data_IF_584832372786
#
_entry.id   IF_584832372786
#
_cell.length_a   1.000
_cell.length_b   1.000
_cell.length_c   1.000
_cell.angle_alpha   90.00
_cell.angle_beta   90.00
_cell.angle_gamma   90.00
#
_symmetry.space_group_name_H-M   'P 1'
#
loop_
_entity.id
_entity.type
_entity.pdbx_description
1 polymer ?
#
# COMPACT_ATOMS: atom_id res chain seq x y z
N UNK A 1 -10.27 -10.01 -18.31
CA UNK A 1 -10.52 -8.90 -18.86
C UNK A 1 -11.54 -7.70 -18.67
N UNK A 2 -11.88 -8.01 -20.26
CA UNK A 2 -13.18 -7.88 -21.53
C UNK A 2 -14.26 -7.52 -20.76
N UNK A 3 -15.05 -8.94 -20.57
CA UNK A 3 -16.23 -9.01 -19.91
C UNK A 3 -16.70 -7.87 -18.96
N UNK A 4 -15.57 -7.29 -17.57
CA UNK A 4 -15.99 -7.38 -16.62
C UNK A 4 -15.84 -5.35 -17.24
N UNK A 5 -15.78 -4.73 -18.06
CA UNK A 5 -15.26 -3.52 -18.60
C UNK A 5 -15.92 -3.00 -19.58
N UNK A 6 -16.43 -4.07 -20.29
CA UNK A 6 -17.14 -3.49 -21.47
C UNK A 6 -18.33 -2.48 -21.48
N UNK A 7 -18.10 -1.39 -22.51
CA UNK A 7 -19.38 -0.33 -22.42
C UNK A 7 -18.87 0.55 -21.06
N UNK A 8 -17.78 0.21 -20.40
CA UNK A 8 -17.08 1.63 -19.48
C UNK A 8 -16.06 2.01 -19.59
N UNK A 9 -15.90 3.39 -19.11
CA UNK A 9 -14.52 4.13 -19.34
C UNK A 9 -13.51 3.63 -18.51
N UNK A 10 -13.20 2.69 -18.47
CA UNK A 10 -12.45 2.28 -18.04
C UNK A 10 -10.86 1.20 -18.82
N UNK A 11 -9.53 1.97 -18.10
CA UNK A 11 -8.51 1.42 -19.47
C UNK A 11 -7.89 0.39 -18.13
N UNK A 12 -7.05 -1.10 -19.13
CA UNK A 12 -6.52 -1.96 -18.80
C UNK A 12 -5.22 -1.66 -19.12
N UNK A 13 -4.37 -1.08 -18.23
CA UNK A 13 -2.71 -0.78 -18.40
C UNK A 13 -2.00 -2.31 -18.02
N UNK A 14 -1.38 -2.97 -18.57
CA UNK A 14 -0.15 -3.83 -18.17
C UNK A 14 1.65 -3.29 -18.30
N UNK A 15 2.31 -3.71 -17.68
CA UNK A 15 3.60 -3.62 -16.76
C UNK A 15 4.25 -2.31 -16.73
N UNK A 16 3.45 -1.42 -16.90
CA UNK A 16 3.25 0.43 -16.25
C UNK A 16 2.93 0.71 -15.26
N UNK A 17 3.16 -0.32 -14.03
CA UNK A 17 2.38 0.18 -12.80
C UNK A 17 2.75 1.89 -12.20
N UNK A 18 4.66 2.03 -12.30
CA UNK A 18 4.78 3.29 -11.66
C UNK A 18 3.96 4.48 -12.85
N UNK A 19 3.88 4.01 -14.16
CA UNK A 19 3.25 5.18 -14.96
C UNK A 19 1.89 5.81 -14.72
N UNK A 20 1.03 4.71 -14.76
CA UNK A 20 -0.06 4.28 -13.95
C UNK A 20 -0.17 5.43 -12.36
N UNK A 21 0.39 4.76 -11.58
CA UNK A 21 0.35 5.91 -10.56
C UNK A 21 1.08 7.37 -10.80
N UNK A 22 2.26 7.61 -11.24
CA UNK A 22 2.32 8.88 -11.62
C UNK A 22 1.26 9.64 -12.25
N UNK A 23 0.43 9.13 -12.80
CA UNK A 23 -0.47 9.45 -13.82
C UNK A 23 -2.06 9.54 -12.34
N UNK A 24 -2.06 9.16 -11.76
CA UNK A 24 -3.48 8.73 -10.84
C UNK A 24 -3.37 9.63 -9.74
N UNK A 25 -4.84 10.35 -9.03
CA UNK A 25 -4.77 11.60 -8.31
C UNK A 25 -5.17 10.68 -7.31
N UNK A 26 -5.54 9.35 -6.74
CA UNK A 26 -5.65 8.51 -5.85
C UNK A 26 -5.66 6.99 -6.13
N UNK A 27 -5.52 6.55 -5.51
CA UNK A 27 -5.51 4.66 -5.73
C UNK A 27 -6.26 3.84 -4.88
N UNK A 28 -6.90 2.75 -5.10
CA UNK A 28 -7.01 1.75 -4.31
C UNK A 28 -6.05 0.72 -4.90
N UNK A 29 -5.23 0.09 -3.75
CA UNK A 29 -4.40 -0.65 -3.43
C UNK A 29 -4.58 -2.26 -2.62
N UNK A 30 -4.15 -3.54 -3.09
CA UNK A 30 -3.94 -4.33 -2.53
C UNK A 30 -3.13 -4.42 -1.57
N UNK A 31 -2.84 -5.10 -0.58
CA UNK A 31 -2.12 -5.57 0.38
C UNK A 31 -1.18 -6.15 -0.31
N UNK A 32 0.51 -5.33 0.05
CA UNK A 32 1.57 -5.99 -0.07
C UNK A 32 2.72 -4.83 -0.30
N UNK A 33 3.94 -5.03 -1.59
CA UNK A 33 4.68 -3.96 -1.28
C UNK A 33 4.67 -2.85 -2.35
N UNK A 34 3.22 -2.81 -3.22
CA UNK A 34 2.21 -1.74 -3.77
C UNK A 34 1.64 -0.96 -2.63
N UNK A 35 1.32 -0.88 -1.64
CA UNK A 35 1.36 -0.09 -1.01
C UNK A 35 2.51 1.22 -0.63
N UNK A 36 3.49 0.49 -0.18
CA UNK A 36 4.31 1.06 0.10
C UNK A 36 5.07 1.51 -1.80
N UNK A 37 5.01 1.34 -2.62
CA UNK A 37 5.28 1.47 -4.16
C UNK A 37 4.56 3.10 -4.25
N UNK A 38 3.53 2.75 -3.99
CA UNK A 38 2.23 4.20 -4.18
C UNK A 38 2.34 5.57 -3.28
N UNK A 39 2.71 4.75 -1.64
CA UNK A 39 3.13 5.76 -1.21
C UNK A 39 4.58 6.99 -0.83
N UNK A 40 5.42 6.09 -1.97
CA UNK A 40 6.83 6.62 -2.42
C UNK A 40 6.48 7.41 -3.58
N UNK A 41 5.42 7.28 -4.37
CA UNK A 41 5.43 8.37 -5.19
C UNK A 41 3.97 9.43 -4.91
N UNK A 42 4.09 9.45 -3.41
CA UNK A 42 3.33 10.45 -3.17
C UNK A 42 1.29 10.38 -3.35
N UNK A 43 0.93 9.21 -3.52
CA UNK A 43 -0.06 9.28 -4.33
C UNK A 43 -1.00 8.58 -3.06
N UNK A 44 -2.46 9.42 -2.61
CA UNK A 44 -3.18 9.15 -1.76
C UNK A 44 -3.95 7.35 -1.66
N UNK A 45 -4.09 6.48 -0.75
CA UNK A 45 -4.23 5.61 -1.26
C UNK A 45 -5.61 4.87 -0.17
N UNK A 46 -6.56 3.89 -0.32
CA UNK A 46 -7.37 3.16 0.43
C UNK A 46 -6.61 1.95 0.22
N UNK A 47 -6.64 0.42 1.03
CA UNK A 47 -5.84 -0.48 1.02
C UNK A 47 -6.96 -1.19 0.78
N UNK A 48 -7.20 -2.01 0.22
CA UNK A 48 -8.53 -3.18 0.14
C UNK A 48 -7.69 -4.43 0.38
N UNK A 49 -8.39 -5.24 1.10
CA UNK A 49 -8.61 -6.29 1.02
C UNK A 49 -9.72 -7.48 1.15
N UNK A 50 -9.68 -8.45 0.55
CA UNK A 50 -11.15 -9.82 0.00
C UNK A 50 -10.52 -11.49 0.32
N UNK A 51 -10.16 -11.60 1.01
CA UNK A 51 -9.75 -13.57 0.88
C UNK A 51 -10.49 -13.86 1.73
N UNK A 52 -10.04 -15.21 1.91
CA UNK A 52 -10.84 -16.32 2.94
C UNK A 52 -11.22 -15.67 4.40
N UNK A 53 -11.93 -15.22 4.89
CA UNK A 53 -12.33 -15.00 6.39
C UNK A 53 -11.84 -15.98 7.32
N UNK A 54 -11.40 -17.06 7.65
CA UNK A 54 -11.16 -18.15 8.41
C UNK A 54 -9.69 -17.72 8.41
N UNK A 55 -9.17 -17.99 7.13
CA UNK A 55 -7.74 -18.09 6.95
C UNK A 55 -7.07 -16.50 7.02
N UNK A 56 -7.42 -15.54 6.93
CA UNK A 56 -7.24 -14.14 7.66
C UNK A 56 -7.44 -13.87 8.77
N UNK A 57 -8.43 -14.35 9.95
CA UNK A 57 -8.94 -14.56 11.26
C UNK A 57 -7.92 -15.45 12.12
N UNK A 58 -7.38 -16.50 11.10
CA UNK A 58 -6.34 -17.19 12.09
C UNK A 58 -5.00 -16.86 11.94
N UNK A 59 -4.34 -16.11 10.65
CA UNK A 59 -3.31 -15.36 10.12
C UNK A 59 -2.90 -14.28 11.24
N UNK A 60 -4.34 -13.19 11.08
CA UNK A 60 -4.25 -12.09 12.23
C UNK A 60 -3.97 -12.50 13.13
N UNK A 61 -4.69 -13.65 13.80
CA UNK A 61 -4.52 -14.10 15.69
C UNK A 61 -3.34 -14.44 15.53
N UNK A 62 -2.33 -15.69 14.75
CA UNK A 62 -1.01 -16.01 14.85
C UNK A 62 -0.02 -15.23 14.72
N UNK A 63 0.03 -14.23 13.86
CA UNK A 63 0.94 -13.33 13.53
C UNK A 63 0.63 -11.50 14.99
N UNK A 64 -0.58 -11.71 15.20
CA UNK A 64 -0.78 -10.44 16.42
C UNK A 64 -0.55 -9.21 15.27
N UNK A 65 -0.80 -9.09 13.97
CA UNK A 65 -0.61 -7.59 13.13
C UNK A 65 -1.87 -7.02 13.83
N UNK A 66 -1.54 -5.57 14.12
CA UNK A 66 -2.16 -4.19 14.13
C UNK A 66 -3.15 -3.75 12.83
N UNK A 67 -2.37 -3.92 11.89
CA UNK A 67 -2.37 -3.51 10.06
C UNK A 67 -1.77 -4.28 9.30
N UNK A 68 -2.60 -3.87 8.18
CA UNK A 68 -1.81 -5.41 7.18
C UNK A 68 -1.26 -4.58 5.89
N UNK A 69 -1.23 -2.93 5.93
CA UNK A 69 -0.61 -2.62 4.84
C UNK A 69 0.87 -2.22 5.54
N UNK A 70 1.69 -2.30 4.54
CA UNK A 70 3.19 -1.87 5.09
C UNK A 70 3.56 -0.08 5.43
N UNK A 71 2.60 0.41 4.76
CA UNK A 71 2.70 1.73 5.12
C UNK A 71 2.02 1.91 7.11
N UNK A 72 1.20 1.26 7.08
CA UNK A 72 0.72 1.21 8.00
C UNK A 72 1.81 0.57 9.63
N UNK A 73 2.21 -0.27 9.00
CA UNK A 73 2.82 -1.20 9.86
C UNK A 73 4.18 -0.55 10.07
N UNK A 74 4.80 0.04 8.91
CA UNK A 74 6.18 0.92 9.59
C UNK A 74 5.75 2.10 10.10
N UNK A 75 4.56 2.88 10.15
CA UNK A 75 4.24 3.83 10.54
C UNK A 75 3.80 3.87 11.80
N UNK A 76 3.27 2.34 12.56
CA UNK A 76 2.91 2.01 13.36
C UNK A 76 1.33 2.70 13.87
N UNK A 77 0.76 3.58 12.80
CA UNK A 77 -0.66 4.44 12.89
C UNK A 77 -1.01 4.04 11.71
N UNK A 78 -2.88 4.21 12.03
CA UNK A 78 -3.54 4.48 10.46
C UNK A 78 -3.28 5.38 9.67
N UNK A 79 -2.44 5.78 8.92
CA UNK A 79 -1.57 6.56 7.61
C UNK A 79 -2.95 6.77 7.00
N UNK A 80 -3.24 5.37 6.13
CA UNK A 80 -4.24 4.93 4.98
C UNK A 80 -5.07 4.19 5.40
N UNK A 81 -6.42 4.24 4.61
CA UNK A 81 -7.51 3.21 5.38
C UNK A 81 -7.37 1.90 4.96
N UNK A 82 -7.31 0.95 6.11
CA UNK A 82 -7.73 -0.34 5.38
C UNK A 82 -9.07 -0.46 5.12
N UNK A 83 -9.32 -1.36 3.90
CA UNK A 83 -10.77 -2.09 4.24
C UNK A 83 -10.62 -3.37 3.76
N UNK A 84 -11.10 -4.31 4.65
CA UNK A 84 -10.63 -5.46 5.16
C UNK A 84 -12.13 -6.24 5.22
N UNK A 85 -12.37 -7.49 4.01
CA UNK A 85 -13.50 -8.13 4.26
C UNK A 85 -14.51 -7.40 4.03
N UNK A 86 -15.56 -7.71 5.44
CA UNK A 86 -16.52 -6.79 5.21
C UNK A 86 -16.91 -5.58 4.92
N UNK A 87 -15.64 -4.78 5.80
CA UNK A 87 -15.29 -3.25 5.21
C UNK A 87 -15.06 -3.03 3.72
N UNK A 88 -14.75 -3.79 3.17
CA UNK A 88 -14.49 -3.72 1.89
C UNK A 88 -16.00 -3.89 0.76
N UNK A 89 -16.63 -2.95 0.66
CA UNK A 89 -17.55 -3.14 -0.15
C UNK A 89 -17.85 -1.34 -0.40
N UNK A 90 -19.01 -1.37 -1.33
CA UNK A 90 -19.13 -0.22 -2.64
C UNK A 90 -19.25 1.36 -1.31
N UNK A 91 -20.38 1.25 -0.58
CA UNK A 91 -20.30 2.44 0.41
C UNK A 91 -19.12 2.44 0.68
N UNK A 92 -18.43 1.68 1.81
CA UNK A 92 -17.25 2.43 2.40
C UNK A 92 -15.90 2.58 1.15
N UNK A 93 -15.91 2.17 0.21
CA UNK A 93 -14.82 2.68 -0.68
C UNK A 93 -15.22 3.84 -1.31
N UNK A 94 -16.70 4.08 -1.61
CA UNK A 94 -16.92 5.52 -2.34
C UNK A 94 -16.57 6.55 -1.23
N UNK A 95 -16.68 6.52 -0.37
CA UNK A 95 -16.54 7.26 1.14
C UNK A 95 -15.04 8.12 1.72
N UNK A 96 -14.18 6.61 1.50
CA UNK A 96 -13.03 6.76 1.86
C UNK A 96 -12.40 6.82 0.76
N UNK A 97 -12.19 6.69 -0.87
CA UNK A 97 -11.78 7.32 -1.74
C UNK A 97 -12.25 8.50 -2.23
N UNK A 98 -13.55 8.72 -1.87
CA UNK A 98 -13.81 10.60 -1.96
C UNK A 98 -12.99 11.53 -0.61
N UNK A 99 -12.88 11.25 0.17
CA UNK A 99 -12.09 11.69 1.65
C UNK A 99 -10.73 12.02 1.41
N UNK A 100 -9.56 10.69 0.56
CA UNK A 100 -8.79 11.13 -0.23
C UNK A 100 -8.05 11.88 -1.29
N UNK A 101 -9.58 12.02 -1.70
CA UNK A 101 -9.46 13.17 -2.94
C UNK A 101 -9.94 14.20 -2.65
N UNK A 102 -10.46 14.84 -1.33
CA UNK A 102 -10.49 15.98 -1.20
C UNK A 102 -8.93 16.50 -0.60
N UNK A 103 -8.83 17.50 -0.86
CA UNK A 103 -7.30 18.04 -0.46
C UNK A 103 -7.27 18.13 1.05
N UNK A 104 -7.83 18.24 2.08
CA UNK A 104 -7.88 18.20 3.49
C UNK A 104 -7.27 17.17 3.44
N UNK A 105 -7.73 16.19 3.66
CA UNK A 105 -7.08 14.23 3.64
C UNK A 105 -5.82 14.09 2.96
N UNK A 106 -5.43 14.48 1.93
CA UNK A 106 -4.97 14.19 0.56
C UNK A 106 -3.30 14.75 1.99
N UNK A 107 -3.54 16.72 2.08
CA UNK A 107 -2.29 16.97 2.25
C UNK A 107 -1.63 16.19 3.81
N UNK A 108 -2.57 15.76 4.75
CA UNK A 108 -2.55 14.92 6.06
C UNK A 108 -1.68 13.67 5.65
N UNK A 109 -2.01 12.79 4.21
CA UNK A 109 -1.42 11.48 3.97
C UNK A 109 -0.06 12.04 3.69
N UNK A 110 0.15 13.00 2.76
CA UNK A 110 1.34 13.16 1.97
C UNK A 110 2.49 13.43 3.04
N UNK A 111 1.70 13.86 3.77
CA UNK A 111 3.15 14.78 5.09
C UNK A 111 3.31 13.21 5.83
N UNK A 112 2.51 12.46 6.22
CA UNK A 112 3.23 11.17 7.11
C UNK A 112 3.79 10.28 5.69
N UNK A 113 3.20 10.37 4.35
CA UNK A 113 4.19 10.00 3.44
C UNK A 113 5.84 10.43 3.34
N UNK A 114 6.01 11.42 3.42
CA UNK A 114 7.23 11.97 4.25
C UNK A 114 7.82 11.62 5.30
N UNK A 115 7.27 11.66 6.14
CA UNK A 115 7.51 10.58 7.68
C UNK A 115 8.06 9.28 7.14
N UNK A 116 6.97 8.32 6.53
CA UNK A 116 7.46 7.24 6.19
C UNK A 116 8.70 7.05 5.19
N UNK A 117 9.21 8.09 4.51
CA UNK A 117 10.26 8.25 3.45
C UNK A 117 11.54 8.15 3.93
N UNK A 118 11.36 8.72 5.45
CA UNK A 118 12.52 9.69 6.15
C UNK A 118 13.01 8.07 7.17
N UNK A 119 11.97 7.53 7.50
CA UNK A 119 11.80 5.66 8.34
C UNK A 119 12.09 4.87 7.81
N UNK A 120 12.08 5.05 6.66
CA UNK A 120 12.62 3.40 5.28
C UNK A 120 14.19 4.19 4.85
N UNK A 121 14.43 5.34 5.10
CA UNK A 121 16.55 5.45 5.36
C UNK A 121 15.90 5.63 3.60
N UNK A 122 17.64 5.67 3.12
CA UNK A 122 17.93 6.45 1.63
C UNK A 122 18.48 4.84 1.24
N UNK A 123 19.16 5.22 0.14
CA UNK A 123 19.76 4.12 -0.60
C UNK A 123 20.95 3.35 0.11
N UNK A 124 21.19 1.98 -0.87
CA UNK A 124 22.34 1.48 0.06
C UNK A 124 21.54 0.07 0.90
N UNK A 125 21.07 -0.18 0.91
CA UNK A 125 20.13 -1.20 1.73
C UNK A 125 20.78 -2.50 0.85
N UNK A 126 20.64 -2.98 -0.17
CA UNK A 126 21.43 -3.82 -1.06
C UNK A 126 22.65 -4.11 -0.96
N UNK A 127 23.57 -3.58 -0.71
CA UNK A 127 24.67 -3.15 -0.98
C UNK A 127 25.74 -3.61 1.20
N UNK A 128 24.51 -2.56 1.62
CA UNK A 128 25.14 -2.83 3.21
C UNK A 128 24.84 -4.52 3.55
N UNK A 129 23.52 -5.06 2.86
CA UNK A 129 23.50 -6.36 3.15
C UNK A 129 24.63 -7.59 2.39
N UNK A 130 25.18 -6.80 1.04
CA UNK A 130 26.20 -7.58 0.63
C UNK A 130 27.17 -7.64 1.10
N UNK A 131 27.48 -6.36 2.05
CA UNK A 131 28.97 -6.18 2.62
C UNK A 131 29.10 -7.28 4.25
N UNK A 132 27.28 -7.12 4.70
CA UNK A 132 26.87 -8.16 6.07
C UNK A 132 27.18 -9.62 5.54
N UNK A 133 26.72 -10.08 4.44
CA UNK A 133 27.05 -11.57 4.03
C UNK A 133 28.64 -11.72 3.68
N UNK A 134 29.10 -11.10 2.61
CA UNK A 134 30.85 -11.00 2.56
C UNK A 134 31.52 -11.21 3.52
N UNK A 135 31.44 -10.51 4.86
CA UNK A 135 31.66 -10.29 5.74
C UNK A 135 31.48 -12.12 7.40
N UNK A 136 30.36 -12.61 7.09
CA UNK A 136 30.00 -13.41 7.88
C UNK A 136 30.73 -14.92 6.60
N UNK A 137 30.77 -14.61 5.23
CA UNK A 137 31.33 -15.50 4.92
C UNK A 137 32.93 -15.52 4.55
N UNK A 138 33.42 -14.68 4.98
CA UNK A 138 35.22 -14.49 5.60
C UNK A 138 35.54 -14.42 6.47
N UNK A 139 34.91 -14.97 7.88
CA UNK A 139 34.74 -15.15 8.90
C UNK A 139 35.19 -16.46 9.38
N UNK A 140 34.96 -17.25 8.40
CA UNK A 140 35.59 -18.64 7.54
C UNK A 140 36.29 -18.89 7.62
#
# INVERSE_FOLDING_TARGET
YNKLFDGKNVNVVFEKTYQLLLNSSAALVTSGTATLETALFEIPEVVCYKGSFISFMLAKRLVKIKYISLVNLIMNKEVVKELIQSDFNINSLTIELSKILNNKKREEIITEYRELKKMLGGSGASTKTAEFIFKDLCIK
#
